data_IF_500019882568
#
_entry.id   IF_500019882568
#
_cell.length_a   1.000
_cell.length_b   1.000
_cell.length_c   1.000
_cell.angle_alpha   90.00
_cell.angle_beta   90.00
_cell.angle_gamma   90.00
#
_symmetry.space_group_name_H-M   'P 1'
#
loop_
_entity.id
_entity.type
_entity.pdbx_description
1 polymer ?
#
# COMPACT_ATOMS: atom_id res chain seq x y z
N UNK A 1 -8.71 0.65 -11.89
CA UNK A 1 -8.74 -0.13 -10.61
C UNK A 1 -9.66 -1.44 -10.33
N UNK A 2 -10.65 -1.87 -11.72
CA UNK A 2 -11.51 -2.76 -11.31
C UNK A 2 -10.92 -3.59 -12.15
N UNK A 3 -9.71 -3.98 -12.46
CA UNK A 3 -8.23 -4.91 -13.30
C UNK A 3 -7.68 -5.43 -12.19
N UNK A 4 -7.58 -5.16 -10.74
CA UNK A 4 -6.69 -5.71 -9.99
C UNK A 4 -7.47 -5.61 -8.36
N UNK A 5 -9.01 -6.01 -8.89
CA UNK A 5 -9.47 -6.41 -7.41
C UNK A 5 -9.91 -8.12 -8.18
N UNK A 6 -9.72 -8.54 -6.68
CA UNK A 6 -9.88 -10.28 -7.46
C UNK A 6 -11.87 -10.53 -7.49
N UNK A 7 -12.23 -11.30 -7.92
CA UNK A 7 -13.53 -11.65 -8.15
C UNK A 7 -14.43 -11.41 -6.45
N UNK A 8 -15.24 -10.32 -6.44
CA UNK A 8 -15.86 -10.06 -5.15
C UNK A 8 -15.40 -9.09 -4.26
N UNK A 9 -14.48 -8.58 -4.47
CA UNK A 9 -13.31 -7.95 -3.82
C UNK A 9 -13.81 -6.03 -4.20
N UNK A 10 -14.09 -5.90 -2.44
CA UNK A 10 -14.38 -4.53 -2.74
C UNK A 10 -13.65 -3.54 -1.92
N UNK A 11 -13.25 -2.41 -2.83
CA UNK A 11 -12.31 -1.26 -2.33
C UNK A 11 -13.17 -0.19 -1.42
N UNK A 12 -12.50 -0.83 0.06
CA UNK A 12 -12.78 0.16 1.50
C UNK A 12 -12.52 1.30 1.38
N UNK A 13 -11.38 1.66 0.83
CA UNK A 13 -10.49 2.75 1.20
C UNK A 13 -9.82 3.31 -0.18
N UNK A 14 -9.64 4.03 -0.46
CA UNK A 14 -9.06 4.35 -1.43
C UNK A 14 -8.35 5.88 -1.30
N UNK A 15 -6.92 6.42 -1.18
CA UNK A 15 -6.22 7.22 -0.78
C UNK A 15 -4.66 7.75 -1.48
N UNK A 16 -4.44 8.74 -1.96
CA UNK A 16 -3.18 9.22 -1.99
C UNK A 16 -2.49 9.69 -0.56
N UNK A 17 -0.86 8.49 -0.94
CA UNK A 17 -0.40 8.53 0.03
C UNK A 17 1.32 8.83 -0.80
N UNK A 18 2.39 9.64 -0.07
CA UNK A 18 3.84 9.72 -0.05
C UNK A 18 4.42 8.15 0.31
N UNK A 19 4.60 7.10 -0.09
CA UNK A 19 5.13 5.81 0.05
C UNK A 19 6.55 6.22 -0.28
N UNK A 20 6.92 5.80 0.96
CA UNK A 20 8.13 5.66 1.52
C UNK A 20 9.04 4.39 0.71
N UNK A 21 10.45 4.63 1.02
CA UNK A 21 11.26 3.22 0.88
C UNK A 21 10.81 1.99 1.62
N UNK A 22 9.94 0.96 0.80
CA UNK A 22 10.10 -0.41 1.72
C UNK A 22 11.41 -0.84 2.15
N UNK A 23 10.97 -1.76 3.42
CA UNK A 23 12.22 -2.45 3.83
C UNK A 23 12.50 -3.44 2.64
N UNK A 24 13.17 -3.46 1.64
CA UNK A 24 12.76 -4.15 0.06
C UNK A 24 13.74 -5.30 0.89
N UNK A 25 14.93 -5.59 1.43
CA UNK A 25 15.40 -6.60 1.30
C UNK A 25 14.42 -8.14 1.68
N UNK A 26 13.62 -7.49 2.01
CA UNK A 26 12.37 -9.05 2.95
C UNK A 26 11.53 -9.11 2.48
N UNK A 27 10.60 -8.00 2.49
CA UNK A 27 9.11 -7.99 1.39
C UNK A 27 9.45 -8.62 0.30
N UNK A 28 10.49 -8.58 -0.67
CA UNK A 28 10.82 -8.81 -1.83
C UNK A 28 11.22 -10.61 -1.42
N UNK A 29 11.48 -10.79 -0.18
CA UNK A 29 11.76 -12.47 -0.13
C UNK A 29 10.38 -13.35 0.53
N UNK A 30 9.58 -12.12 0.97
CA UNK A 30 8.29 -13.09 1.24
C UNK A 30 7.32 -13.23 0.33
N UNK A 31 7.60 -12.24 -0.51
CA UNK A 31 6.85 -12.08 -2.11
C UNK A 31 6.96 -13.68 -2.62
N UNK A 32 8.65 -13.54 -3.13
CA UNK A 32 8.87 -14.53 -3.48
C UNK A 32 9.03 -16.36 -2.99
N UNK A 33 9.03 -16.05 -1.88
CA UNK A 33 9.02 -17.22 -0.95
C UNK A 33 7.38 -17.89 -1.45
N UNK A 34 6.80 -17.32 -2.63
CA UNK A 34 5.07 -18.19 -2.98
C UNK A 34 4.05 -17.87 -2.14
N UNK A 35 3.77 -16.94 -0.76
CA UNK A 35 2.53 -17.04 -0.63
C UNK A 35 1.82 -16.52 -1.28
N UNK A 36 1.86 -15.68 -2.63
CA UNK A 36 0.87 -15.21 -3.37
C UNK A 36 1.36 -15.70 -5.20
N UNK A 37 1.14 -16.85 -5.39
CA UNK A 37 1.11 -17.41 -7.01
C UNK A 37 0.83 -16.06 -7.60
N UNK A 38 1.78 -16.08 -8.73
CA UNK A 38 1.52 -14.94 -9.92
C UNK A 38 1.57 -13.65 -9.49
N UNK A 39 2.20 -13.34 -8.75
CA UNK A 39 2.63 -11.96 -8.26
C UNK A 39 4.80 -11.20 -7.92
N UNK A 40 5.28 -12.90 -8.25
CA UNK A 40 6.36 -12.48 -7.39
C UNK A 40 6.96 -11.72 -8.65
N UNK A 41 7.14 -11.53 -9.84
CA UNK A 41 8.22 -11.34 -10.85
C UNK A 41 7.91 -9.67 -10.95
N UNK A 42 6.58 -8.77 -11.25
CA UNK A 42 6.61 -7.68 -11.62
C UNK A 42 6.98 -6.89 -10.39
N UNK A 43 6.40 -7.41 -9.24
CA UNK A 43 6.71 -6.29 -7.90
C UNK A 43 8.05 -5.84 -7.26
N UNK A 44 8.99 -6.97 -7.53
CA UNK A 44 10.12 -7.06 -7.04
C UNK A 44 10.89 -5.73 -7.37
N UNK A 45 11.15 -5.48 -8.73
CA UNK A 45 11.87 -3.77 -9.39
C UNK A 45 11.08 -3.03 -8.74
N UNK A 46 9.32 -2.86 -9.08
CA UNK A 46 8.87 -1.83 -8.82
C UNK A 46 9.10 -1.25 -6.77
N UNK A 47 9.20 -2.26 -6.55
CA UNK A 47 9.08 -1.75 -4.81
C UNK A 47 10.36 -1.00 -4.65
N UNK A 48 11.98 -1.52 -5.33
CA UNK A 48 13.15 -1.19 -5.23
C UNK A 48 13.19 0.66 -5.55
N UNK A 49 12.13 1.06 -6.48
CA UNK A 49 12.20 1.99 -7.38
C UNK A 49 10.86 2.86 -6.65
N UNK A 50 9.79 2.45 -6.08
CA UNK A 50 8.49 3.51 -5.94
C UNK A 50 8.73 4.55 -4.71
N UNK A 51 9.51 4.52 -4.55
CA UNK A 51 9.89 5.86 -3.43
C UNK A 51 8.77 6.83 -4.12
N UNK A 52 7.90 7.47 -3.80
CA UNK A 52 7.23 8.52 -4.20
C UNK A 52 5.96 8.57 -3.79
N UNK A 53 4.66 9.58 -4.64
CA UNK A 53 3.18 9.74 -4.70
C UNK A 53 2.80 8.11 -5.36
N UNK A 54 2.04 7.57 -4.84
CA UNK A 54 0.90 6.09 -5.05
C UNK A 54 -0.27 6.77 -4.45
N UNK A 55 -1.38 5.74 -4.97
CA UNK A 55 -2.79 5.85 -4.84
C UNK A 55 -2.84 4.41 -3.72
N UNK A 56 -2.85 4.76 -2.40
CA UNK A 56 -3.18 3.23 -1.46
C UNK A 56 -4.49 2.59 -2.08
N UNK A 57 -5.03 1.49 -2.18
CA UNK A 57 -6.23 1.37 -1.94
C UNK A 57 -6.24 -0.13 -1.09
N UNK A 58 -6.79 0.40 0.12
CA UNK A 58 -7.56 -1.09 1.01
C UNK A 58 -8.82 -1.55 0.56
N UNK A 59 -8.71 -2.67 0.42
CA UNK A 59 -9.57 -3.53 0.02
C UNK A 59 -9.95 -4.57 1.60
N UNK A 60 -10.66 -5.69 1.43
CA UNK A 60 -11.54 -6.56 2.88
C UNK A 60 -10.30 -6.91 2.89
N UNK A 61 -9.60 -7.77 1.86
CA UNK A 61 -8.59 -8.46 1.48
C UNK A 61 -7.04 -8.28 1.51
N UNK A 62 -7.25 -6.79 1.17
CA UNK A 62 -5.34 -6.97 0.64
C UNK A 62 -5.12 -5.62 0.65
N UNK A 63 -4.28 -4.57 0.39
CA UNK A 63 -3.40 -3.65 -0.43
C UNK A 63 -3.10 -3.55 -0.83
N UNK A 64 -3.36 -2.51 -2.17
CA UNK A 64 -2.81 -2.51 -3.45
C UNK A 64 -2.27 -0.64 -3.19
N UNK A 65 -0.64 -1.23 -3.86
CA UNK A 65 -0.36 0.12 -4.02
C UNK A 65 -0.29 0.29 -5.80
N UNK A 66 -0.66 1.30 -5.95
CA UNK A 66 -0.98 1.87 -7.63
C UNK A 66 0.23 2.85 -7.56
N UNK A 67 0.84 3.14 -8.72
CA UNK A 67 1.24 4.60 -9.19
C UNK A 67 0.16 5.47 -9.51
N UNK A 68 0.79 7.31 -8.75
CA UNK A 68 0.07 8.03 -9.05
C UNK A 68 -0.15 8.94 -10.52
N UNK A 69 -1.00 8.99 -11.07
CA UNK A 69 -1.19 10.06 -11.80
C UNK A 69 -0.50 11.39 -11.99
N UNK A 70 -0.65 11.54 -12.79
CA UNK A 70 0.16 13.72 -12.74
C UNK A 70 -1.02 14.48 -12.22
N UNK A 71 -2.07 13.88 -12.43
CA UNK A 71 -3.26 14.20 -11.78
C UNK A 71 -3.56 13.92 -10.26
N UNK A 72 -3.00 12.66 -10.26
CA UNK A 72 -2.95 11.80 -8.72
C UNK A 72 -3.82 11.37 -8.68
N UNK A 73 -4.96 10.53 -10.10
CA UNK A 73 -5.55 9.36 -9.73
C UNK A 73 -4.75 8.15 -9.73
N UNK A 74 -5.36 7.07 -9.57
CA UNK A 74 -4.60 5.62 -9.41
C UNK A 74 -4.05 5.88 -11.12
N UNK A 75 -2.96 5.26 -11.05
CA UNK A 75 -2.04 4.77 -12.09
C UNK A 75 -2.61 3.17 -12.86
N UNK A 76 -2.12 2.99 -13.56
CA UNK A 76 -2.25 1.96 -14.66
C UNK A 76 -0.89 0.93 -14.31
N UNK A 77 0.18 1.21 -13.64
CA UNK A 77 0.84 0.42 -13.09
C UNK A 77 0.57 0.06 -11.67
N UNK A 78 0.62 -1.39 -11.20
CA UNK A 78 0.11 -1.65 -10.12
C UNK A 78 2.22 -1.96 -9.26
N UNK A 79 2.37 -1.22 -8.01
CA UNK A 79 3.05 -0.83 -7.83
C UNK A 79 3.54 -2.36 -6.62
N UNK A 80 2.54 -2.81 -5.71
CA UNK A 80 2.62 -3.76 -5.25
C UNK A 80 1.65 -4.33 -4.51
N UNK A 81 1.45 -5.34 -4.22
CA UNK A 81 -0.26 -5.78 -3.45
C UNK A 81 0.34 -6.28 -2.19
N UNK A 82 -0.08 -5.97 -0.70
CA UNK A 82 0.16 -6.87 0.26
C UNK A 82 -1.17 -7.11 0.83
N UNK A 83 -1.11 -8.44 1.04
CA UNK A 83 -2.19 -9.22 1.89
C UNK A 83 -2.48 -8.67 3.53
N UNK A 84 -3.79 -8.26 3.47
CA UNK A 84 -3.88 -8.01 4.94
C UNK A 84 -4.08 -8.53 5.70
N UNK A 85 -4.21 -10.30 6.11
CA UNK A 85 -3.19 -10.70 6.91
C UNK A 85 -1.90 -10.68 7.17
N UNK A 86 -1.18 -10.34 6.12
CA UNK A 86 0.91 -10.15 6.73
C UNK A 86 0.73 -8.92 6.97
N UNK A 87 -0.02 -8.11 7.06
CA UNK A 87 -0.01 -6.18 7.01
C UNK A 87 -0.37 -6.09 8.58
N UNK A 88 0.31 -5.08 9.28
CA UNK A 88 0.07 -4.42 10.48
C UNK A 88 0.39 -3.07 10.72
N UNK A 89 -0.73 -2.24 11.58
CA UNK A 89 -0.24 -1.13 11.44
C UNK A 89 0.43 -0.71 12.76
N UNK A 90 1.91 -0.37 12.35
CA UNK A 90 2.99 -0.60 13.38
C UNK A 90 3.02 0.91 14.25
N UNK A 91 2.68 2.16 13.15
CA UNK A 91 2.38 3.50 14.23
C UNK A 91 0.70 4.32 13.46
N UNK A 92 0.92 5.05 13.87
CA UNK A 92 -0.25 5.97 13.07
C UNK A 92 -0.06 7.73 13.79
N UNK A 93 0.61 8.45 13.11
CA UNK A 93 1.31 9.63 13.73
C UNK A 93 -0.04 10.59 12.33
N UNK A 94 -1.08 10.86 13.43
CA UNK A 94 -2.30 11.71 12.59
C UNK A 94 -1.36 13.27 13.17
N UNK A 95 -1.76 14.22 12.34
CA UNK A 95 -0.98 15.91 12.61
C UNK A 95 -1.47 16.75 11.54
N UNK A 96 -0.33 17.39 11.37
CA UNK A 96 -0.24 18.62 10.18
C UNK A 96 0.17 17.73 8.57
N UNK A 97 0.71 17.06 8.63
CA UNK A 97 1.38 16.02 8.23
C UNK A 97 1.10 14.23 8.74
N UNK A 98 -0.09 13.44 8.15
CA UNK A 98 -0.26 12.21 8.62
C UNK A 98 0.76 11.29 8.07
N UNK A 99 1.41 10.46 9.23
CA UNK A 99 2.21 9.66 9.27
C UNK A 99 1.58 8.05 9.27
N UNK A 100 1.27 7.21 9.16
CA UNK A 100 1.13 5.55 8.83
C UNK A 100 2.34 4.56 8.46
N UNK A 101 2.68 4.19 9.36
CA UNK A 101 3.43 3.07 9.26
C UNK A 101 3.11 1.58 9.47
N UNK A 102 3.02 0.81 8.52
CA UNK A 102 2.67 -0.44 7.90
C UNK A 102 4.08 -1.25 8.19
N UNK A 103 3.62 -2.32 9.25
CA UNK A 103 4.78 -3.16 9.25
C UNK A 103 3.76 -4.51 8.98
N UNK A 104 4.75 -5.52 8.07
CA UNK A 104 4.30 -6.75 7.78
C UNK A 104 5.45 -8.14 8.31
N UNK A 105 5.42 -9.15 7.90
CA UNK A 105 5.93 -10.26 8.44
C UNK A 105 7.53 -10.34 7.63
N UNK A 106 8.20 -9.41 8.08
CA UNK A 106 9.89 -9.54 7.60
C UNK A 106 9.74 -7.24 7.89
N UNK A 107 9.19 -7.03 7.69
CA UNK A 107 9.29 -5.32 7.34
C UNK A 107 8.71 -4.22 7.32
N UNK A 108 8.99 -3.20 6.75
CA UNK A 108 7.72 -2.02 6.46
C UNK A 108 7.85 -0.99 5.88
N UNK A 109 6.94 -0.35 5.71
CA UNK A 109 6.15 0.93 4.59
C UNK A 109 6.12 2.18 5.52
N UNK A 110 6.43 3.48 5.07
CA UNK A 110 6.14 4.64 5.84
C UNK A 110 5.10 4.96 4.92
N UNK A 111 4.03 5.45 4.89
CA UNK A 111 2.95 5.84 4.06
C UNK A 111 2.61 7.47 5.25
N UNK A 112 2.90 8.78 3.53
CA UNK A 112 2.81 9.62 4.53
C UNK A 112 2.00 10.54 3.66
N UNK A 113 1.23 11.36 4.52
CA UNK A 113 -0.45 11.97 3.49
C UNK A 113 -0.38 13.42 3.93
N UNK A 114 -0.14 13.85 2.79
CA UNK A 114 -0.75 15.65 2.67
C UNK A 114 -1.83 15.88 3.48
N UNK A 115 -1.76 17.08 4.18
CA UNK A 115 -2.88 17.36 5.14
C UNK A 115 -4.29 17.61 4.48
N UNK A 116 -4.35 17.58 3.03
CA UNK A 116 -5.32 17.27 1.96
C UNK A 116 -6.19 16.22 2.22
N UNK A 117 -5.25 15.30 1.89
CA UNK A 117 -5.25 13.76 1.87
C UNK A 117 -5.51 12.91 3.76
N UNK A 118 -5.69 13.92 4.67
CA UNK A 118 -5.50 13.64 6.19
C UNK A 118 -7.07 12.95 6.49
N UNK A 119 -7.74 12.97 5.61
CA UNK A 119 -8.90 12.21 5.78
C UNK A 119 -9.23 10.83 5.00
N UNK A 120 -8.52 10.63 4.03
CA UNK A 120 -8.21 9.39 3.25
C UNK A 120 -6.76 8.60 4.46
N UNK A 121 -6.21 9.39 5.04
CA UNK A 121 -5.02 8.85 6.42
C UNK A 121 -5.68 7.95 7.54
N UNK A 122 -7.19 8.85 7.73
CA UNK A 122 -7.87 8.62 8.89
C UNK A 122 -8.55 7.20 9.07
N UNK A 123 -9.32 7.24 7.84
CA UNK A 123 -9.97 6.16 6.72
C UNK A 123 -8.98 4.65 6.82
N UNK A 124 -7.94 4.90 6.29
CA UNK A 124 -7.03 3.93 5.91
C UNK A 124 -6.14 3.35 7.36
N UNK A 125 -6.08 3.63 8.20
CA UNK A 125 -6.09 3.86 9.62
C UNK A 125 -7.09 3.27 10.36
N UNK A 126 -8.06 3.41 9.99
CA UNK A 126 -9.32 2.67 10.97
C UNK A 126 -9.23 1.16 10.13
N UNK A 127 -9.33 1.10 8.78
CA UNK A 127 -9.61 0.16 8.25
C UNK A 127 -8.70 -1.23 8.70
N UNK A 128 -7.30 -0.64 8.71
CA UNK A 128 -6.38 -1.04 8.99
C UNK A 128 -6.46 -1.94 10.47
N UNK A 129 -6.82 -0.97 11.53
CA UNK A 129 -7.23 -1.73 12.68
C UNK A 129 -8.44 -2.45 13.02
N UNK A 130 -9.45 -2.67 12.22
CA UNK A 130 -10.50 -3.43 11.82
C UNK A 130 -10.36 -4.66 11.65
#
# INVERSE_FOLDING_TARGET
MARYLGSGEQPRVATRATVGAFDASRLATVLSRGIVPGIANAVTDAIHNSTGAQVVVATDQRVLFLSCTFWGGPGDELVTIVPRDLLSLAESKLGTVSVLRLSFAGGGVSLTFPRIDKAGAVALAAELRS
#
